data_IF_313506510224
#
_entry.id   IF_313506510224
#
_cell.length_a   1.000
_cell.length_b   1.000
_cell.length_c   1.000
_cell.angle_alpha   90.00
_cell.angle_beta   90.00
_cell.angle_gamma   90.00
#
_symmetry.space_group_name_H-M   'P 1'
#
loop_
_entity.id
_entity.type
_entity.pdbx_description
1 polymer ?
#
# COMPACT_ATOMS: atom_id res chain seq x y z
N UNK A 1 21.85 5.68 -9.84
CA UNK A 1 20.95 4.74 -9.84
C UNK A 1 20.60 3.80 -10.88
N UNK A 2 21.10 4.22 -12.19
CA UNK A 2 20.65 3.32 -13.76
C UNK A 2 21.45 1.64 -13.17
N UNK A 3 22.73 1.86 -12.44
CA UNK A 3 23.50 0.71 -11.98
C UNK A 3 23.22 -0.40 -10.96
N UNK A 4 22.24 0.12 -10.10
CA UNK A 4 21.55 -0.36 -9.39
C UNK A 4 20.36 -1.80 -9.31
N UNK A 5 19.66 -1.19 -10.75
CA UNK A 5 18.55 -1.87 -11.55
C UNK A 5 19.45 -3.30 -11.67
N UNK A 6 20.47 -3.09 -12.30
CA UNK A 6 21.09 -5.10 -12.57
C UNK A 6 20.69 -5.66 -11.47
N UNK A 7 21.48 -4.80 -10.25
CA UNK A 7 21.95 -5.77 -8.99
C UNK A 7 20.50 -6.41 -8.50
N UNK A 8 19.66 -5.76 -8.16
CA UNK A 8 18.35 -6.37 -7.58
C UNK A 8 17.81 -7.25 -9.17
N UNK A 9 18.11 -7.16 -10.08
CA UNK A 9 17.24 -8.40 -10.97
C UNK A 9 18.56 -9.59 -11.13
N UNK A 10 19.67 -9.09 -11.02
CA UNK A 10 20.81 -10.08 -10.32
C UNK A 10 20.36 -10.95 -9.13
N UNK A 11 19.82 -10.31 -8.47
CA UNK A 11 19.68 -10.69 -6.93
C UNK A 11 18.60 -11.36 -7.01
N UNK A 12 17.59 -11.22 -7.61
CA UNK A 12 15.81 -11.95 -7.84
C UNK A 12 16.35 -12.75 -8.84
N UNK A 13 17.33 -13.58 -10.00
CA UNK A 13 17.70 -14.39 -10.31
C UNK A 13 18.30 -15.56 -9.99
N UNK A 14 19.32 -15.32 -9.22
CA UNK A 14 19.85 -16.16 -8.28
C UNK A 14 19.27 -16.92 -7.06
N UNK A 15 18.09 -16.52 -7.29
CA UNK A 15 17.05 -17.08 -6.11
C UNK A 15 17.31 -18.63 -6.43
N UNK A 16 16.23 -18.91 -7.37
CA UNK A 16 16.49 -20.34 -7.59
C UNK A 16 17.64 -21.25 -7.87
N UNK A 17 19.00 -20.53 -8.20
CA UNK A 17 20.07 -21.68 -7.64
C UNK A 17 20.71 -21.03 -6.53
N UNK A 18 20.68 -20.71 -6.14
CA UNK A 18 21.16 -20.76 -4.39
C UNK A 18 19.95 -21.63 -3.42
N UNK A 19 18.69 -21.34 -3.97
CA UNK A 19 18.07 -22.62 -3.14
C UNK A 19 18.59 -23.83 -3.21
N UNK A 20 18.88 -24.26 -4.63
CA UNK A 20 19.73 -25.20 -5.31
C UNK A 20 21.45 -25.58 -4.61
N UNK A 21 21.88 -24.69 -4.77
CA UNK A 21 23.32 -24.65 -4.43
C UNK A 21 23.12 -25.51 -2.61
N UNK A 22 22.42 -24.48 -2.28
CA UNK A 22 22.02 -24.21 -0.80
C UNK A 22 21.47 -25.92 -0.29
N UNK A 23 20.71 -26.43 -0.76
CA UNK A 23 20.01 -27.69 -0.69
C UNK A 23 20.91 -28.97 -0.73
N UNK A 24 21.81 -28.85 -2.06
CA UNK A 24 23.06 -29.53 -2.23
C UNK A 24 24.35 -30.00 -0.94
N UNK A 25 24.49 -28.65 -1.00
CA UNK A 25 25.73 -28.75 -0.05
C UNK A 25 25.55 -28.75 1.10
N UNK A 26 24.16 -28.15 2.00
CA UNK A 26 23.44 -28.76 3.31
C UNK A 26 23.56 -30.05 3.42
N UNK A 27 22.72 -30.96 2.28
CA UNK A 27 23.17 -32.60 1.95
C UNK A 27 24.26 -33.18 2.38
N UNK A 28 24.73 -32.81 1.52
CA UNK A 28 26.06 -33.65 1.36
C UNK A 28 27.43 -32.94 2.67
N UNK A 29 27.47 -32.39 3.24
CA UNK A 29 27.97 -31.77 4.16
C UNK A 29 27.30 -32.39 5.44
N UNK A 30 26.37 -33.21 5.40
CA UNK A 30 25.33 -33.73 6.70
C UNK A 30 25.71 -34.98 6.65
N UNK A 31 25.89 -35.71 5.71
CA UNK A 31 26.45 -36.86 4.96
C UNK A 31 28.10 -36.88 5.53
N UNK A 32 28.76 -35.94 5.16
CA UNK A 32 30.13 -35.97 5.52
C UNK A 32 30.29 -35.93 7.28
N UNK A 33 29.69 -35.05 7.68
CA UNK A 33 29.73 -35.17 8.98
C UNK A 33 29.37 -35.59 9.99
N UNK A 34 28.33 -36.49 9.58
CA UNK A 34 27.91 -37.91 10.48
C UNK A 34 28.26 -38.85 10.47
N UNK A 35 29.19 -38.99 9.17
CA UNK A 35 29.88 -40.27 8.82
C UNK A 35 31.31 -39.85 9.51
N UNK A 36 32.12 -40.66 10.28
CA UNK A 36 33.67 -40.78 10.72
C UNK A 36 34.16 -40.99 9.49
N UNK A 37 33.95 -42.23 9.03
CA UNK A 37 34.76 -42.23 7.84
C UNK A 37 34.80 -41.53 6.09
N UNK A 38 33.69 -40.65 6.43
CA UNK A 38 33.97 -39.34 5.41
C UNK A 38 34.91 -38.37 5.36
N UNK A 39 34.88 -38.38 7.23
CA UNK A 39 35.58 -37.12 7.62
C UNK A 39 36.97 -37.53 7.89
N UNK A 40 37.53 -38.46 8.71
CA UNK A 40 38.82 -38.67 9.14
C UNK A 40 39.50 -39.93 8.06
N UNK A 41 38.35 -40.75 7.20
CA UNK A 41 38.86 -41.66 6.81
C UNK A 41 40.39 -41.44 5.77
N UNK A 42 40.91 -42.69 4.63
CA UNK A 42 41.56 -42.52 3.85
C UNK A 42 41.21 -41.13 2.66
N UNK A 43 40.40 -40.72 2.61
CA UNK A 43 39.94 -39.83 1.37
C UNK A 43 40.80 -38.19 1.64
N UNK A 44 41.19 -37.32 0.86
CA UNK A 44 41.50 -36.04 0.69
C UNK A 44 40.64 -35.22 1.61
N UNK A 45 41.51 -34.77 3.09
CA UNK A 45 40.99 -33.67 4.17
C UNK A 45 40.22 -32.36 3.25
N UNK A 46 40.57 -32.13 1.96
CA UNK A 46 40.16 -30.77 1.82
C UNK A 46 38.36 -30.87 1.34
N UNK A 47 38.31 -32.23 0.80
CA UNK A 47 36.78 -32.65 0.25
C UNK A 47 35.53 -32.54 2.05
N UNK A 48 36.14 -32.35 2.94
CA UNK A 48 35.80 -32.02 4.55
C UNK A 48 35.48 -30.70 3.99
N UNK A 49 36.30 -30.00 4.17
CA UNK A 49 37.12 -28.50 4.39
C UNK A 49 35.95 -27.66 2.58
N UNK A 50 36.17 -28.24 1.95
CA UNK A 50 35.22 -27.22 0.71
C UNK A 50 33.82 -27.87 1.15
N UNK A 51 33.06 -28.93 1.53
CA UNK A 51 32.17 -29.09 1.33
C UNK A 51 31.52 -28.45 3.00
N UNK A 52 32.00 -28.38 3.60
CA UNK A 52 31.78 -27.65 5.12
C UNK A 52 31.80 -26.05 4.98
N UNK A 53 32.27 -25.40 3.75
CA UNK A 53 32.51 -23.83 3.37
C UNK A 53 31.63 -23.81 2.31
N UNK A 54 31.07 -24.56 1.64
CA UNK A 54 29.99 -24.93 1.15
C UNK A 54 28.80 -24.59 1.69
N UNK A 55 28.46 -25.76 2.24
CA UNK A 55 27.40 -25.59 3.18
C UNK A 55 26.79 -24.07 4.08
N UNK A 56 27.92 -23.55 4.66
CA UNK A 56 27.71 -22.45 5.56
C UNK A 56 27.63 -21.46 4.91
N UNK A 57 28.44 -21.22 3.81
CA UNK A 57 28.54 -19.74 3.12
C UNK A 57 27.49 -19.67 1.75
N UNK A 58 27.05 -20.82 1.53
CA UNK A 58 25.72 -21.06 0.95
C UNK A 58 24.62 -20.91 1.43
N UNK A 59 24.49 -22.08 2.98
CA UNK A 59 23.31 -20.94 3.53
C UNK A 59 23.16 -19.15 3.89
N UNK A 60 24.57 -19.45 4.34
CA UNK A 60 24.49 -17.54 4.73
C UNK A 60 23.95 -16.77 3.53
N UNK A 61 24.29 -16.92 2.42
CA UNK A 61 24.39 -16.37 1.24
C UNK A 61 23.33 -16.48 0.89
N UNK A 62 22.63 -17.32 0.60
CA UNK A 62 21.07 -17.99 0.51
C UNK A 62 19.97 -16.63 1.39
N UNK A 63 20.24 -17.09 2.79
CA UNK A 63 19.90 -16.53 3.57
C UNK A 63 19.88 -14.07 3.45
N UNK A 64 20.73 -13.86 3.23
CA UNK A 64 21.22 -12.88 3.17
C UNK A 64 20.78 -12.21 1.91
N UNK A 65 20.83 -13.09 0.78
CA UNK A 65 19.64 -12.76 -0.41
C UNK A 65 18.18 -12.93 -0.51
N UNK A 66 17.73 -13.45 0.43
CA UNK A 66 16.20 -13.47 0.86
C UNK A 66 16.04 -11.80 1.91
N UNK A 67 16.92 -12.13 2.41
CA UNK A 67 17.13 -10.62 3.54
C UNK A 67 16.76 -9.43 2.85
N UNK A 68 17.88 -9.32 1.88
CA UNK A 68 18.30 -7.92 1.29
C UNK A 68 18.01 -7.62 -0.22
N UNK A 69 17.07 -8.86 -0.83
CA UNK A 69 16.55 -8.43 -2.31
C UNK A 69 16.12 -7.58 -2.72
N UNK A 70 14.39 -6.91 -1.40
CA UNK A 70 13.80 -6.10 -1.41
C UNK A 70 14.70 -4.79 -1.32
N UNK A 71 14.88 -5.14 0.26
CA UNK A 71 15.86 -3.53 0.58
C UNK A 71 16.78 -2.93 -0.11
N UNK A 72 17.99 -3.85 -0.81
CA UNK A 72 18.66 -3.05 -2.00
C UNK A 72 17.87 -2.10 -3.05
N UNK A 73 16.80 -1.87 -3.39
CA UNK A 73 15.95 -0.71 -4.43
C UNK A 73 16.09 0.91 -2.95
N UNK A 74 16.04 0.41 -1.86
CA UNK A 74 16.10 1.28 -1.14
C UNK A 74 17.36 2.08 -0.70
N UNK A 75 18.24 1.11 -0.56
CA UNK A 75 19.50 1.78 0.05
C UNK A 75 20.25 1.98 -1.42
N UNK A 76 20.22 3.54 -1.45
CA UNK A 76 21.18 4.22 -2.01
C UNK A 76 22.84 4.05 -2.40
N UNK A 77 23.86 4.03 -3.12
CA UNK A 77 25.09 4.33 -2.63
C UNK A 77 25.07 5.86 -2.16
N UNK A 78 25.85 6.16 -1.31
CA UNK A 78 26.60 5.09 -0.67
C UNK A 78 26.00 4.25 0.74
N UNK A 79 25.36 4.59 1.28
CA UNK A 79 24.54 3.51 2.26
C UNK A 79 24.56 2.28 1.65
N UNK A 80 24.78 1.95 0.58
CA UNK A 80 24.70 0.60 -0.01
C UNK A 80 26.41 -0.27 0.37
N UNK A 81 26.94 0.67 1.25
CA UNK A 81 28.42 0.28 1.45
C UNK A 81 28.47 -1.12 1.94
N UNK A 82 27.97 -1.28 3.75
CA UNK A 82 27.85 -2.26 4.19
C UNK A 82 27.78 -3.33 3.49
N UNK A 83 26.94 -3.53 2.72
CA UNK A 83 25.82 -4.75 1.57
C UNK A 83 27.00 -5.27 0.75
N UNK A 84 27.74 -3.87 0.12
CA UNK A 84 28.64 -4.20 -0.97
C UNK A 84 29.79 -5.25 -0.19
N UNK A 85 30.41 -4.56 0.77
CA UNK A 85 31.58 -5.27 1.55
C UNK A 85 30.93 -7.06 2.14
N UNK A 86 30.00 -7.35 2.24
CA UNK A 86 29.24 -8.61 2.44
C UNK A 86 29.47 -9.21 1.51
N UNK A 87 28.27 -8.65 0.31
CA UNK A 87 28.61 -9.55 -1.13
C UNK A 87 29.99 -9.54 -1.15
N UNK A 88 30.81 -8.95 -1.28
CA UNK A 88 32.26 -9.24 -1.85
C UNK A 88 32.76 -10.24 -1.25
N UNK A 89 32.39 -10.39 0.65
CA UNK A 89 33.07 -11.36 1.04
C UNK A 89 32.18 -12.36 0.87
N UNK A 90 31.08 -13.05 0.85
CA UNK A 90 30.10 -13.99 0.17
C UNK A 90 30.88 -14.51 -1.21
N UNK A 91 31.10 -13.58 -1.92
CA UNK A 91 32.02 -14.10 -3.46
C UNK A 91 32.98 -14.60 -2.92
N UNK A 92 33.92 -14.25 -2.30
CA UNK A 92 35.15 -14.62 -1.86
C UNK A 92 35.12 -15.82 -1.41
N UNK A 93 34.85 -16.18 -0.19
CA UNK A 93 34.18 -17.72 -0.07
C UNK A 93 33.34 -18.42 -0.76
N UNK A 94 32.43 -18.33 -1.42
CA UNK A 94 31.95 -19.40 -2.86
C UNK A 94 32.91 -19.62 -3.44
N UNK A 95 33.61 -18.56 -4.04
CA UNK A 95 34.57 -18.52 -5.35
C UNK A 95 36.10 -19.71 -4.35
N UNK A 96 36.08 -19.82 -3.13
CA UNK A 96 37.00 -20.27 -2.36
C UNK A 96 36.74 -22.07 -2.26
N UNK A 97 34.92 -22.37 -1.55
CA UNK A 97 34.38 -23.28 -1.78
C UNK A 97 34.71 -24.01 -3.30
N UNK A 98 34.30 -22.88 -4.56
CA UNK A 98 34.27 -23.75 -5.60
C UNK A 98 35.82 -24.22 -6.21
N UNK A 99 36.30 -23.40 -5.63
CA UNK A 99 38.36 -23.96 -5.79
C UNK A 99 38.37 -24.93 -5.24
N UNK A 100 37.86 -25.23 -3.73
CA UNK A 100 38.24 -26.75 -3.65
C UNK A 100 37.30 -27.39 -3.72
N UNK A 101 36.21 -27.72 -3.89
CA UNK A 101 34.97 -28.47 -5.18
C UNK A 101 36.02 -28.69 -6.58
N UNK A 102 36.67 -27.97 -7.21
CA UNK A 102 36.76 -28.17 -8.62
C UNK A 102 38.18 -29.22 -8.21
N UNK A 103 38.84 -29.36 -7.27
CA UNK A 103 39.96 -30.58 -6.81
C UNK A 103 39.81 -31.91 -6.59
N UNK A 104 38.24 -32.03 -6.41
CA UNK A 104 38.16 -33.21 -6.10
C UNK A 104 36.71 -33.98 -6.69
N UNK A 105 35.47 -32.93 -7.64
CA UNK A 105 34.23 -33.19 -8.45
C UNK A 105 34.95 -32.88 -9.53
N UNK A 106 34.47 -34.11 -10.69
CA UNK A 106 34.56 -34.20 -11.63
C UNK A 106 33.68 -33.36 -12.58
N UNK A 107 34.39 -32.66 -13.67
CA UNK A 107 34.03 -30.64 -14.22
C UNK A 107 32.36 -31.38 -15.08
N UNK A 108 31.71 -32.54 -14.84
CA UNK A 108 30.99 -32.79 -15.99
C UNK A 108 30.10 -34.06 -15.44
N UNK A 109 28.89 -34.23 -15.71
CA UNK A 109 27.69 -35.20 -14.87
C UNK A 109 28.15 -36.26 -15.90
N UNK A 110 28.53 -36.45 -17.37
CA UNK A 110 28.73 -37.18 -18.03
C UNK A 110 29.96 -38.49 -17.82
N UNK A 111 30.89 -37.88 -16.75
CA UNK A 111 32.07 -38.18 -16.31
C UNK A 111 32.12 -39.06 -15.20
N UNK A 112 30.95 -39.13 -14.38
CA UNK A 112 30.23 -39.77 -13.27
C UNK A 112 29.82 -40.86 -13.04
N UNK A 113 29.79 -41.54 -14.81
CA UNK A 113 29.33 -42.92 -15.07
C UNK A 113 30.70 -43.55 -14.80
N UNK A 114 31.81 -43.41 -15.13
CA UNK A 114 33.58 -44.16 -14.51
C UNK A 114 33.80 -43.43 -13.37
N UNK A 115 33.41 -41.79 -13.28
CA UNK A 115 34.56 -41.37 -11.96
C UNK A 115 33.60 -41.95 -10.74
N UNK A 116 32.42 -42.17 -10.64
CA UNK A 116 31.64 -42.40 -9.64
C UNK A 116 32.86 -43.31 -8.74
N UNK A 117 32.83 -44.51 -9.65
CA UNK A 117 33.77 -45.49 -8.85
C UNK A 117 35.65 -45.65 -8.76
N UNK A 118 36.33 -44.88 -9.49
CA UNK A 118 37.71 -44.90 -9.44
C UNK A 118 38.14 -43.44 -9.22
N UNK A 119 37.37 -42.28 -9.29
CA UNK A 119 38.08 -41.03 -8.86
C UNK A 119 37.88 -40.78 -7.63
N UNK A 120 39.38 -40.32 -7.32
CA UNK A 120 40.44 -40.15 -6.32
C UNK A 120 40.42 -41.54 -5.09
N UNK A 121 40.27 -42.61 -5.67
CA UNK A 121 40.55 -43.73 -4.77
C UNK A 121 41.47 -43.90 -4.19
N UNK A 122 41.99 -43.38 -2.79
CA UNK A 122 43.49 -43.79 -2.32
C UNK A 122 43.73 -44.86 -2.37
N UNK A 123 45.08 -45.29 -2.58
CA UNK A 123 46.26 -46.69 -3.02
C UNK A 123 45.44 -46.98 -1.40
N UNK A 124 45.37 -48.50 -2.16
CA UNK A 124 44.79 -49.69 -0.97
C UNK A 124 43.43 -49.50 -0.49
N UNK A 125 42.42 -48.27 -1.08
CA UNK A 125 41.06 -48.39 -0.76
C UNK A 125 39.88 -49.58 -1.52
N UNK A 126 39.45 -50.01 -1.27
CA UNK A 126 38.33 -50.90 -1.90
C UNK A 126 37.28 -49.87 -2.75
N UNK A 127 36.74 -48.78 -2.42
CA UNK A 127 35.98 -48.08 -2.85
C UNK A 127 36.68 -46.60 -2.77
N UNK A 128 35.87 -45.90 -3.82
CA UNK A 128 36.34 -44.49 -4.23
C UNK A 128 35.02 -43.79 -2.81
N UNK A 129 35.18 -42.04 -2.35
CA UNK A 129 34.82 -41.21 -2.11
C UNK A 129 33.28 -41.44 -2.20
N UNK A 130 32.72 -41.57 -3.43
CA UNK A 130 31.45 -41.30 -3.85
C UNK A 130 30.74 -42.47 -3.78
N UNK A 131 31.46 -43.73 -3.78
CA UNK A 131 30.84 -45.37 -3.44
C UNK A 131 30.28 -45.36 -1.69
N UNK A 132 31.52 -44.51 -0.85
CA UNK A 132 31.13 -44.84 0.26
C UNK A 132 30.13 -43.32 0.64
N UNK A 133 30.21 -42.71 -0.37
CA UNK A 133 28.89 -41.58 0.50
C UNK A 133 27.73 -42.01 -0.16
N UNK A 134 27.59 -42.91 -1.19
CA UNK A 134 26.45 -42.99 -1.82
C UNK A 134 25.82 -44.27 -0.53
N UNK A 135 27.11 -45.17 -0.27
CA UNK A 135 26.28 -46.21 0.84
C UNK A 135 25.91 -46.00 1.90
N UNK A 136 26.89 -44.93 2.88
CA UNK A 136 26.07 -43.93 3.85
C UNK A 136 25.05 -43.35 3.95
N UNK A 137 24.66 -42.30 2.89
CA UNK A 137 23.51 -41.70 2.42
C UNK A 137 22.35 -42.93 2.66
N UNK A 138 21.45 -42.41 3.82
CA UNK A 138 20.37 -43.38 3.81
C UNK A 138 19.14 -43.08 2.84
N UNK A 139 19.31 -42.03 2.48
CA UNK A 139 18.66 -41.39 0.80
C UNK A 139 18.87 -42.11 -0.55
N UNK A 140 18.06 -43.17 -1.01
CA UNK A 140 19.00 -43.59 -2.12
C UNK A 140 19.98 -43.13 -3.04
N UNK A 141 20.61 -43.28 -3.29
CA UNK A 141 22.00 -42.56 -4.35
C UNK A 141 22.64 -43.90 -4.89
N UNK A 142 22.83 -44.26 -6.28
CA UNK A 142 23.75 -44.98 -6.75
C UNK A 142 25.08 -44.08 -6.60
N UNK A 143 26.30 -44.64 -6.20
CA UNK A 143 27.30 -43.77 -6.73
C UNK A 143 27.56 -42.26 -7.58
N UNK A 144 26.77 -43.19 -9.02
CA UNK A 144 27.09 -42.03 -9.87
C UNK A 144 26.34 -41.14 -9.70
N UNK A 145 24.99 -40.94 -9.30
CA UNK A 145 24.11 -40.04 -8.68
C UNK A 145 24.60 -39.02 -7.40
N UNK A 146 25.47 -40.24 -6.81
CA UNK A 146 25.84 -38.75 -5.85
C UNK A 146 26.95 -38.41 -6.54
N UNK A 147 27.91 -38.65 -7.60
CA UNK A 147 28.94 -37.67 -8.33
C UNK A 147 27.98 -36.69 -8.94
N UNK A 148 27.16 -37.23 -9.66
CA UNK A 148 26.59 -36.09 -10.74
C UNK A 148 25.60 -34.95 -9.30
N UNK A 149 25.27 -35.09 -8.17
CA UNK A 149 24.72 -34.33 -7.12
C UNK A 149 26.01 -33.72 -7.02
N UNK A 150 27.01 -33.85 -6.61
CA UNK A 150 28.14 -32.57 -6.71
C UNK A 150 28.89 -31.92 -7.58
N UNK A 151 28.41 -32.76 -8.73
CA UNK A 151 28.80 -32.27 -10.35
C UNK A 151 28.30 -30.85 -10.03
N UNK A 152 26.96 -31.34 -9.94
CA UNK A 152 25.64 -30.10 -9.92
C UNK A 152 26.01 -29.11 -9.09
N UNK A 153 25.96 -29.12 -7.77
CA UNK A 153 26.68 -28.31 -6.67
C UNK A 153 27.65 -27.28 -7.15
N UNK A 154 29.11 -28.13 -7.98
CA UNK A 154 30.08 -27.30 -8.16
C UNK A 154 29.32 -26.32 -9.47
N UNK A 155 28.80 -26.50 -10.25
CA UNK A 155 28.29 -26.07 -11.87
C UNK A 155 27.46 -24.51 -10.87
N UNK A 156 26.53 -24.92 -10.07
CA UNK A 156 25.51 -24.23 -9.33
C UNK A 156 26.41 -23.04 -8.34
N UNK A 157 27.84 -23.62 -7.91
CA UNK A 157 29.18 -22.89 -7.00
C UNK A 157 29.23 -21.58 -7.95
N UNK A 158 30.04 -22.18 -9.73
CA UNK A 158 30.75 -21.35 -10.49
C UNK A 158 29.41 -19.99 -10.66
N UNK A 159 28.47 -20.71 -10.89
CA UNK A 159 27.58 -19.71 -11.41
C UNK A 159 27.25 -18.70 -10.57
N UNK A 160 26.78 -19.06 -9.37
CA UNK A 160 26.85 -18.09 -8.29
C UNK A 160 27.91 -17.36 -8.06
N UNK A 161 29.07 -17.63 -7.79
CA UNK A 161 30.00 -17.14 -7.83
C UNK A 161 30.56 -16.26 -9.00
N UNK A 162 30.08 -16.29 -9.98
CA UNK A 162 29.95 -15.33 -11.25
C UNK A 162 28.71 -14.05 -11.06
N UNK A 163 27.72 -14.53 -11.03
CA UNK A 163 26.70 -12.98 -10.44
C UNK A 163 27.17 -12.44 -9.49
N UNK A 164 27.36 -13.00 -8.19
CA UNK A 164 28.13 -12.21 -7.01
C UNK A 164 29.01 -11.28 -7.58
N UNK A 165 29.85 -12.22 -8.05
CA UNK A 165 31.38 -11.20 -8.43
C UNK A 165 30.29 -9.83 -9.36
N UNK A 166 30.02 -9.96 -10.49
CA UNK A 166 29.24 -9.04 -10.91
C UNK A 166 28.42 -8.13 -10.18
N UNK A 167 27.46 -8.48 -9.27
CA UNK A 167 26.66 -7.65 -7.95
C UNK A 167 27.42 -6.86 -7.38
N UNK A 168 28.42 -7.53 -6.74
CA UNK A 168 29.96 -6.89 -5.97
C UNK A 168 30.68 -5.79 -6.71
N UNK A 169 30.78 -6.18 -8.16
CA UNK A 169 31.72 -5.12 -8.97
C UNK A 169 30.55 -3.82 -9.44
N UNK A 170 29.20 -4.67 -9.53
CA UNK A 170 28.10 -2.90 -10.10
C UNK A 170 28.22 -2.21 -8.53
N UNK A 171 28.00 -2.75 -7.61
CA UNK A 171 27.79 -1.89 -6.21
C UNK A 171 28.88 -1.20 -5.62
N UNK A 172 30.29 -1.42 -6.27
CA UNK A 172 31.75 -1.04 -6.06
C UNK A 172 31.71 0.28 -7.00
N UNK A 173 31.03 -0.04 -8.42
CA UNK A 173 31.74 1.03 -9.54
C UNK A 173 30.17 2.16 -8.97
N UNK A 174 28.87 1.82 -8.38
CA UNK A 174 27.86 2.65 -8.03
C UNK A 174 28.76 3.20 -6.48
N UNK A 175 29.39 2.87 -5.87
CA UNK A 175 29.88 3.38 -4.36
C UNK A 175 30.89 4.38 -5.02
N UNK A 176 31.45 4.21 -5.91
CA UNK A 176 32.79 5.18 -6.13
C UNK A 176 32.33 6.46 -6.95
N UNK A 177 31.01 5.85 -7.91
CA UNK A 177 30.50 6.41 -8.85
C UNK A 177 30.02 8.06 -8.21
N UNK A 178 29.45 7.81 -6.81
CA UNK A 178 28.71 8.51 -5.62
C UNK A 178 29.98 9.32 -5.24
N UNK A 179 30.72 8.68 -4.41
CA UNK A 179 31.80 9.54 -4.30
C UNK A 179 32.35 10.31 -5.39
N UNK A 180 32.86 10.18 -6.30
CA UNK A 180 33.33 10.70 -7.15
C UNK A 180 32.00 12.38 -7.71
N UNK A 181 31.36 12.05 -7.52
CA UNK A 181 29.77 13.05 -7.65
C UNK A 181 29.84 14.02 -6.27
N UNK A 182 29.94 13.52 -5.02
CA UNK A 182 29.95 14.13 -4.07
C UNK A 182 31.35 15.21 -4.35
N UNK A 183 32.51 14.67 -4.62
CA UNK A 183 33.09 15.57 -4.82
C UNK A 183 33.65 16.34 -5.79
N UNK A 184 32.98 16.50 -7.38
CA UNK A 184 32.91 17.09 -7.72
C UNK A 184 31.44 18.21 -7.64
N UNK A 185 31.13 18.31 -6.65
CA UNK A 185 30.11 19.36 -5.85
C UNK A 185 30.80 19.84 -4.72
N UNK A 186 31.87 19.51 -4.26
CA UNK A 186 33.09 20.17 -3.00
C UNK A 186 32.40 20.23 -1.69
N UNK A 187 31.42 19.00 -1.59
CA UNK A 187 31.08 18.81 -0.31
C UNK A 187 32.15 18.12 0.46
N UNK A 188 31.81 19.03 1.78
CA UNK A 188 32.81 18.36 2.70
C UNK A 188 32.58 16.84 3.03
N UNK A 189 33.23 15.90 3.55
CA UNK A 189 32.70 14.45 3.65
C UNK A 189 32.28 14.45 5.23
N UNK A 190 32.21 15.11 6.09
CA UNK A 190 31.08 15.56 7.14
C UNK A 190 29.82 15.78 6.70
N UNK A 191 29.85 16.81 5.52
CA UNK A 191 28.45 17.13 5.28
C UNK A 191 27.96 16.28 4.41
N UNK A 192 28.69 15.45 3.05
CA UNK A 192 28.22 14.01 2.64
C UNK A 192 27.70 13.30 3.64
N UNK A 193 28.36 13.21 4.65
CA UNK A 193 27.66 11.80 5.71
C UNK A 193 26.47 12.12 6.29
N UNK A 194 26.45 13.60 6.36
CA UNK A 194 25.06 14.31 7.42
C UNK A 194 23.87 13.85 6.72
N UNK A 195 24.46 14.53 4.95
CA UNK A 195 23.15 14.35 3.91
C UNK A 195 22.91 13.15 3.95
N UNK A 196 24.00 12.04 3.45
CA UNK A 196 23.17 10.88 3.73
C UNK A 196 22.48 9.95 4.79
N UNK A 197 23.16 10.58 6.21
CA UNK A 197 22.17 9.99 7.36
C UNK A 197 20.85 10.23 7.02
N UNK A 198 20.59 11.76 6.70
CA UNK A 198 19.21 12.16 7.03
C UNK A 198 18.34 11.81 6.07
N UNK A 199 19.20 11.09 4.79
CA UNK A 199 18.39 10.60 3.80
C UNK A 199 18.32 9.10 3.96
N UNK A 200 19.10 8.19 4.86
CA UNK A 200 19.03 7.12 5.11
C UNK A 200 18.01 7.38 5.55
N UNK A 201 17.55 8.04 6.74
CA UNK A 201 16.57 8.16 8.30
C UNK A 201 15.25 8.28 7.25
N UNK A 202 15.45 9.00 5.99
CA UNK A 202 14.02 9.50 5.45
C UNK A 202 13.34 7.99 5.19
N UNK A 203 14.29 7.23 4.20
CA UNK A 203 14.07 5.82 3.38
C UNK A 203 13.61 5.52 4.31
N UNK A 204 14.73 4.79 5.81
CA UNK A 204 13.92 3.52 6.82
C UNK A 204 12.91 4.20 7.58
N UNK A 205 12.52 5.40 7.80
CA UNK A 205 11.20 6.00 7.74
C UNK A 205 9.26 5.58 7.63
N UNK A 206 10.10 5.70 5.91
CA UNK A 206 9.27 5.44 4.51
C UNK A 206 9.61 3.87 4.57
N UNK A 207 9.81 2.93 5.16
CA UNK A 207 9.63 1.10 4.48
C UNK A 207 8.36 0.77 5.71
N UNK A 208 8.10 1.44 6.65
CA UNK A 208 6.57 0.79 7.33
C UNK A 208 5.35 1.22 5.83
N UNK A 209 5.79 2.43 4.94
CA UNK A 209 4.78 2.82 4.27
C UNK A 209 4.81 1.31 2.96
N UNK A 210 6.17 1.40 2.81
CA UNK A 210 6.46 0.61 1.44
C UNK A 210 6.01 -0.44 1.69
N UNK A 211 5.99 -1.20 2.99
CA UNK A 211 5.45 -2.80 3.50
C UNK A 211 4.04 -2.56 3.42
N UNK A 212 3.06 -1.46 3.81
CA UNK A 212 1.70 -1.55 3.67
C UNK A 212 1.71 -1.36 2.34
N UNK A 213 2.09 -0.84 1.07
CA UNK A 213 1.56 -0.68 0.07
C UNK A 213 2.53 -1.64 -0.52
N UNK A 214 3.02 -2.32 -0.15
CA UNK A 214 3.50 -4.21 -0.96
C UNK A 214 2.88 -5.21 -0.27
N UNK A 215 2.14 -4.99 0.83
CA UNK A 215 1.01 -5.91 1.15
C UNK A 215 -0.45 -5.63 0.89
N UNK A 216 -0.84 -4.64 0.43
CA UNK A 216 -1.73 -4.31 -0.10
C UNK A 216 -1.91 -4.60 -1.61
N UNK A 217 -0.65 -4.46 -2.09
CA UNK A 217 -0.38 -4.88 -3.47
C UNK A 217 -0.89 -6.28 -3.94
N UNK A 218 0.05 -7.17 -2.88
CA UNK A 218 -0.24 -8.66 -2.56
C UNK A 218 -1.52 -8.87 -2.97
N UNK A 219 -1.78 -7.82 -1.80
CA UNK A 219 -3.32 -8.24 -1.34
C UNK A 219 -4.65 -7.91 -2.46
N UNK A 220 -4.09 -7.21 -3.07
CA UNK A 220 -4.88 -6.72 -4.29
C UNK A 220 -4.51 -7.73 -5.64
N UNK A 221 -3.34 -8.02 -5.64
CA UNK A 221 -2.68 -8.52 -7.18
C UNK A 221 -2.55 -10.37 -7.56
N UNK A 222 -2.71 -10.73 -5.80
CA UNK A 222 -2.30 -12.32 -5.89
C UNK A 222 -3.96 -12.71 -6.10
N UNK A 223 -4.78 -11.83 -5.90
CA UNK A 223 -6.56 -12.93 -5.50
C UNK A 223 -6.47 -12.47 -7.45
N UNK A 224 -6.19 -11.32 -8.11
CA UNK A 224 -6.35 -11.04 -9.67
C UNK A 224 -5.61 -12.15 -10.05
N UNK A 225 -4.49 -12.50 -10.14
CA UNK A 225 -3.88 -13.34 -10.83
C UNK A 225 -4.25 -14.31 -10.49
N UNK A 226 -4.70 -15.31 -9.33
CA UNK A 226 -5.40 -16.56 -9.21
C UNK A 226 -6.62 -16.75 -10.02
N UNK A 227 -7.14 -15.34 -9.73
CA UNK A 227 -8.47 -15.53 -10.87
C UNK A 227 -8.59 -15.42 -12.16
N UNK A 228 -7.50 -14.78 -12.64
CA UNK A 228 -6.92 -14.80 -14.24
C UNK A 228 -6.31 -16.28 -14.47
N UNK A 229 -5.89 -17.01 -13.80
CA UNK A 229 -5.49 -18.59 -14.11
C UNK A 229 -6.36 -19.65 -13.49
N UNK A 230 -7.54 -19.10 -12.99
CA UNK A 230 -8.55 -20.00 -12.29
C UNK A 230 -9.62 -20.26 -13.99
N UNK A 231 -10.25 -22.07 -14.23
CA UNK A 231 -11.03 -22.30 -15.06
C UNK A 231 -12.64 -21.42 -15.17
N UNK A 232 -13.25 -21.45 -16.45
CA UNK A 232 -14.49 -20.43 -16.91
C UNK A 232 -15.47 -21.24 -15.92
N UNK A 233 -15.88 -22.57 -15.05
CA UNK A 233 -16.76 -22.68 -14.73
C UNK A 233 -16.27 -22.37 -12.93
N UNK A 234 -15.44 -21.99 -12.84
CA UNK A 234 -15.07 -21.42 -11.25
C UNK A 234 -15.14 -20.14 -11.35
N UNK A 235 -14.68 -18.88 -12.11
CA UNK A 235 -15.11 -17.89 -12.31
C UNK A 235 -16.85 -17.41 -12.91
N UNK A 236 -17.16 -18.07 -12.88
CA UNK A 236 -18.95 -17.46 -13.26
C UNK A 236 -19.51 -17.80 -12.01
N UNK A 237 -18.75 -18.59 -10.82
CA UNK A 237 -19.79 -18.80 -9.68
C UNK A 237 -19.22 -17.69 -8.56
N UNK A 238 -17.69 -17.40 -8.78
CA UNK A 238 -17.60 -16.14 -7.72
C UNK A 238 -18.33 -14.84 -8.78
N UNK A 239 -17.87 -14.76 -9.84
CA UNK A 239 -19.01 -13.95 -10.34
C UNK A 239 -20.42 -13.07 -10.34
N UNK A 240 -20.97 -14.79 -9.90
CA UNK A 240 -22.01 -14.68 -9.42
C UNK A 240 -22.87 -14.05 -8.15
N UNK A 241 -21.38 -14.78 -7.20
CA UNK A 241 -21.58 -14.21 -5.70
C UNK A 241 -21.27 -12.65 -5.59
N UNK A 242 -20.09 -12.27 -6.47
CA UNK A 242 -20.05 -11.18 -5.87
C UNK A 242 -21.32 -10.20 -7.07
N UNK A 243 -21.94 -10.66 -7.74
CA UNK A 243 -22.80 -9.63 -8.44
C UNK A 243 -24.05 -9.71 -7.29
N UNK A 244 -24.15 -10.87 -6.91
CA UNK A 244 -25.26 -11.02 -5.82
C UNK A 244 -24.94 -10.22 -4.46
N UNK A 245 -23.83 -10.65 -3.82
CA UNK A 245 -23.46 -9.60 -2.80
C UNK A 245 -23.28 -8.04 -3.22
N UNK A 246 -22.85 -7.60 -4.43
CA UNK A 246 -23.04 -6.26 -4.38
C UNK A 246 -24.77 -5.64 -4.55
N UNK A 247 -25.50 -6.31 -4.95
CA UNK A 247 -27.10 -6.23 -5.00
C UNK A 247 -27.72 -6.28 -3.73
N UNK A 248 -27.11 -7.12 -2.97
CA UNK A 248 -27.65 -7.13 -1.69
C UNK A 248 -27.42 -6.13 -0.85
N UNK A 249 -26.20 -5.93 -0.91
CA UNK A 249 -25.72 -4.63 -0.15
C UNK A 249 -26.53 -3.54 -1.13
N UNK A 250 -26.25 -2.61 -2.40
CA UNK A 250 -27.25 -1.68 -2.82
C UNK A 250 -28.79 -1.77 -2.14
N UNK A 251 -29.13 -3.28 -2.46
CA UNK A 251 -30.61 -3.62 -2.00
C UNK A 251 -31.33 -2.82 -0.17
N UNK A 252 -29.60 -2.96 0.27
CA UNK A 252 -30.25 -2.59 1.42
C UNK A 252 -29.93 -0.74 1.90
N UNK A 253 -29.07 -0.47 1.37
CA UNK A 253 -28.66 0.92 1.04
C UNK A 253 -29.95 1.87 0.99
N UNK A 254 -30.09 1.07 -0.27
CA UNK A 254 -31.80 1.29 -1.13
C UNK A 254 -33.31 1.72 0.04
N UNK A 255 -33.12 -0.03 0.79
CA UNK A 255 -34.26 0.27 1.62
C UNK A 255 -33.45 1.31 3.16
N UNK A 256 -32.76 1.38 3.42
CA UNK A 256 -32.30 2.41 4.57
C UNK A 256 -32.70 3.96 3.79
N UNK A 257 -31.95 4.28 2.98
CA UNK A 257 -32.63 5.92 2.37
C UNK A 257 -34.13 5.49 1.87
N UNK A 258 -34.81 4.86 1.47
CA UNK A 258 -36.12 4.61 1.91
C UNK A 258 -36.60 5.09 3.32
N UNK A 259 -36.13 4.36 4.23
CA UNK A 259 -36.52 4.49 5.60
C UNK A 259 -36.35 5.68 5.84
N UNK A 260 -35.51 6.20 5.85
CA UNK A 260 -34.77 7.67 6.32
C UNK A 260 -35.59 8.92 5.58
N UNK A 261 -35.84 8.75 4.30
CA UNK A 261 -37.19 9.41 3.39
C UNK A 261 -38.41 9.23 4.27
N UNK A 262 -38.79 7.97 4.15
CA UNK A 262 -40.17 7.97 5.42
C UNK A 262 -40.37 8.86 6.58
N UNK A 263 -38.97 8.91 7.62
CA UNK A 263 -39.15 9.55 8.82
C UNK A 263 -39.01 10.95 8.25
N UNK A 264 -38.44 11.05 7.41
CA UNK A 264 -37.93 13.10 7.13
C UNK A 264 -39.40 13.16 6.79
N UNK A 265 -40.32 13.08 6.09
CA UNK A 265 -41.87 13.11 5.79
C UNK A 265 -42.52 12.87 6.99
N UNK A 266 -42.42 11.78 8.02
CA UNK A 266 -43.27 12.06 8.67
C UNK A 266 -42.93 13.03 9.79
N UNK A 267 -41.74 13.62 9.93
CA UNK A 267 -41.29 14.75 11.09
C UNK A 267 -41.69 16.00 10.32
N UNK A 268 -41.35 16.22 9.11
CA UNK A 268 -41.81 17.19 8.53
C UNK A 268 -43.43 17.35 8.48
N UNK A 269 -44.72 16.26 8.31
CA UNK A 269 -45.46 16.36 8.67
C UNK A 269 -46.30 16.89 9.80
N UNK A 270 -45.57 16.36 10.55
CA UNK A 270 -45.60 16.26 12.19
C UNK A 270 -45.63 18.25 12.39
N UNK A 271 -44.62 18.61 12.26
CA UNK A 271 -43.93 20.25 12.30
C UNK A 271 -45.35 20.60 11.72
N UNK A 272 -45.98 20.21 10.22
CA UNK A 272 -46.98 21.03 9.83
C UNK A 272 -47.97 21.20 10.63
N UNK A 273 -48.46 19.90 11.62
CA UNK A 273 -49.60 19.99 12.24
C UNK A 273 -49.24 20.95 13.58
N UNK A 274 -48.36 20.71 14.47
CA UNK A 274 -47.85 21.34 15.22
C UNK A 274 -47.36 22.89 14.85
N UNK A 275 -47.71 23.08 13.89
CA UNK A 275 -47.90 24.42 13.53
C UNK A 275 -49.50 24.75 13.41
N UNK A 276 -49.98 24.52 14.51
CA UNK A 276 -51.69 25.09 14.51
C UNK A 276 -51.93 26.44 14.32
N UNK A 277 -52.61 26.46 13.23
CA UNK A 277 -53.66 27.85 13.10
C UNK A 277 -53.46 28.01 14.14
N UNK A 278 -53.32 29.60 14.22
CA UNK A 278 -54.05 30.41 15.53
C UNK A 278 -55.14 30.81 15.65
N UNK A 279 -56.12 30.32 16.11
CA UNK A 279 -57.61 30.29 16.51
C UNK A 279 -57.57 31.64 17.07
N UNK A 280 -57.49 32.51 16.78
CA UNK A 280 -57.73 34.29 17.18
C UNK A 280 -58.89 34.13 18.54
N UNK A 281 -58.34 34.57 19.34
CA UNK A 281 -58.93 34.98 20.75
C UNK A 281 -60.46 35.18 20.53
N UNK A 282 -61.35 35.03 21.12
CA UNK A 282 -62.65 35.05 20.97
C UNK A 282 -63.15 36.74 20.00
N UNK A 283 -63.70 36.36 18.79
CA UNK A 283 -64.27 36.78 17.76
C UNK A 283 -64.23 36.62 16.47
N UNK A 284 -65.65 36.62 15.83
CA UNK A 284 -65.74 35.95 14.83
C UNK A 284 -64.94 36.33 13.62
N UNK A 285 -63.71 35.59 12.64
CA UNK A 285 -63.08 35.99 11.86
C UNK A 285 -63.60 36.53 10.91
N UNK A 286 -63.25 37.63 10.32
CA UNK A 286 -63.69 38.62 9.31
C UNK A 286 -63.08 37.79 7.80
N UNK A 287 -63.64 38.01 6.98
CA UNK A 287 -63.18 37.35 5.14
C UNK A 287 -61.73 37.57 4.94
N UNK A 288 -61.39 39.08 5.32
CA UNK A 288 -60.41 39.74 5.27
C UNK A 288 -59.58 38.68 6.37
N UNK A 289 -59.64 38.64 7.37
CA UNK A 289 -58.08 38.27 8.42
C UNK A 289 -57.95 36.76 7.90
N UNK A 290 -59.18 36.04 7.55
CA UNK A 290 -59.32 34.98 6.84
C UNK A 290 -57.86 34.58 5.76
N UNK A 291 -58.25 35.88 4.80
CA UNK A 291 -57.62 35.73 3.53
C UNK A 291 -55.84 36.06 3.95
N UNK A 292 -55.73 36.93 5.00
CA UNK A 292 -54.81 37.68 4.90
C UNK A 292 -53.83 36.35 6.24
N UNK A 293 -54.59 35.49 6.89
CA UNK A 293 -53.92 34.86 8.07
C UNK A 293 -52.95 33.67 6.90
N UNK A 294 -53.38 33.66 5.59
CA UNK A 294 -51.98 32.88 4.59
C UNK A 294 -50.86 33.86 4.00
N UNK A 295 -49.87 33.24 5.03
CA UNK A 295 -48.43 34.47 5.08
C UNK A 295 -48.15 34.78 4.00
N UNK A 296 -48.37 33.93 2.78
CA UNK A 296 -47.75 34.57 1.39
C UNK A 296 -48.88 35.42 0.35
N UNK A 297 -50.08 35.03 1.16
CA UNK A 297 -50.59 36.01 -0.06
C UNK A 297 -50.49 37.50 1.01
N UNK A 298 -50.46 37.38 2.71
CA UNK A 298 -50.05 38.75 3.31
C UNK A 298 -48.61 39.45 2.42
N UNK A 299 -47.66 38.59 1.99
CA UNK A 299 -46.43 39.43 2.05
C UNK A 299 -47.35 39.79 0.12
N UNK A 300 -47.42 38.89 -0.84
CA UNK A 300 -47.75 39.50 -1.77
C UNK A 300 -48.30 41.03 -1.83
N UNK A 301 -49.33 41.13 -0.53
CA UNK A 301 -50.16 42.60 -0.32
C UNK A 301 -48.99 43.54 0.32
N UNK A 302 -47.92 42.94 1.09
CA UNK A 302 -47.10 43.77 1.58
C UNK A 302 -46.22 44.65 0.70
N UNK A 303 -45.94 43.79 0.01
CA UNK A 303 -44.50 44.44 -1.19
C UNK A 303 -46.14 45.39 -2.12
N UNK A 304 -46.66 45.71 -2.31
CA UNK A 304 -47.63 46.62 -2.70
C UNK A 304 -48.17 47.65 -1.91
N UNK A 305 -48.05 47.36 -0.65
CA UNK A 305 -48.20 49.09 0.22
C UNK A 305 -47.41 49.24 0.97
N UNK A 306 -47.20 50.52 1.17
CA UNK A 306 -46.57 51.25 2.04
C UNK A 306 -46.35 50.90 3.66
N UNK A 307 -45.02 51.23 4.18
CA UNK A 307 -45.30 50.38 5.31
C UNK A 307 -46.08 51.25 6.41
N UNK A 308 -46.59 52.13 6.55
CA UNK A 308 -47.82 52.83 7.36
C UNK A 308 -49.11 52.39 6.69
N UNK A 309 -49.51 52.24 5.24
CA UNK A 309 -50.40 51.20 4.87
C UNK A 309 -50.97 49.57 5.92
N UNK A 310 -49.49 49.14 5.88
CA UNK A 310 -49.76 48.06 6.68
C UNK A 310 -49.81 48.16 8.34
N UNK A 311 -49.01 48.93 8.71
CA UNK A 311 -49.55 49.62 10.07
C UNK A 311 -51.26 49.79 10.55
N UNK A 312 -51.85 50.64 8.85
CA UNK A 312 -53.01 50.74 9.23
C UNK A 312 -54.06 49.89 9.23
N UNK A 313 -52.90 49.12 8.44
CA UNK A 313 -53.98 47.43 8.15
C UNK A 313 -54.49 46.69 9.21
N UNK A 314 -53.13 46.56 10.40
CA UNK A 314 -53.08 45.98 11.72
C UNK A 314 -54.07 46.79 12.71
N UNK A 315 -54.54 48.06 12.15
CA UNK A 315 -55.94 48.49 13.06
C UNK A 315 -57.02 48.59 12.66
N UNK A 316 -57.32 47.94 11.79
CA UNK A 316 -58.71 47.66 10.86
C UNK A 316 -59.03 46.93 11.97
N UNK A 317 -59.38 46.12 12.48
CA UNK A 317 -59.64 45.24 13.04
C UNK A 317 -59.11 44.27 14.03
N UNK A 318 -59.63 43.35 15.23
CA UNK A 318 -58.62 42.83 16.34
C UNK A 318 -58.45 41.42 15.46
N UNK A 319 -59.50 41.07 14.56
CA UNK A 319 -58.48 39.66 13.42
C UNK A 319 -57.79 39.92 12.51
N UNK A 320 -58.39 41.32 12.08
CA UNK A 320 -56.60 41.20 10.96
C UNK A 320 -55.34 42.12 11.60
N UNK A 321 -55.90 42.76 12.68
CA UNK A 321 -54.63 42.62 13.79
C UNK A 321 -53.61 41.78 13.95
N UNK A 322 -53.99 40.53 14.33
CA UNK A 322 -53.59 39.11 14.49
C UNK A 322 -53.72 38.57 13.37
N UNK A 323 -53.82 38.41 12.25
CA UNK A 323 -53.60 38.06 11.27
C UNK A 323 -52.57 38.45 10.89
N UNK A 324 -52.24 40.10 10.71
CA UNK A 324 -51.17 40.42 10.15
C UNK A 324 -49.88 40.70 10.78
N UNK A 325 -50.00 41.67 12.48
CA UNK A 325 -49.27 41.41 13.47
C UNK A 325 -49.31 40.45 14.65
N UNK A 326 -49.49 39.14 14.92
CA UNK A 326 -49.95 38.07 15.36
C UNK A 326 -48.77 39.13 17.23
N UNK A 327 -49.22 38.76 18.43
CA UNK A 327 -48.45 38.98 19.28
C UNK A 327 -47.49 38.23 19.87
N UNK A 328 -47.27 37.13 18.88
CA UNK A 328 -46.04 36.41 19.43
C UNK A 328 -45.00 36.35 18.77
N UNK A 329 -45.50 37.42 17.10
CA UNK A 329 -44.56 37.07 16.11
C UNK A 329 -44.59 38.93 16.22
N UNK A 330 -44.26 39.66 16.90
CA UNK A 330 -44.77 41.25 16.07
C UNK A 330 -43.46 41.38 15.52
N UNK A 331 -41.79 41.33 16.34
CA UNK A 331 -40.81 42.17 15.96
C UNK A 331 -39.99 41.51 14.71
N UNK A 332 -40.28 39.99 14.27
CA UNK A 332 -39.92 39.22 13.29
C UNK A 332 -40.64 39.97 11.92
N UNK A 333 -41.99 40.01 12.09
CA UNK A 333 -43.16 40.49 11.22
C UNK A 333 -42.83 42.32 11.19
N UNK A 334 -42.83 42.85 12.14
CA UNK A 334 -42.02 43.92 11.49
C UNK A 334 -41.10 44.17 10.71
N UNK A 335 -40.16 43.53 11.13
CA UNK A 335 -38.72 43.30 10.13
C UNK A 335 -38.91 42.99 8.91
N UNK A 336 -40.21 41.77 8.94
CA UNK A 336 -40.28 41.52 7.52
C UNK A 336 -40.83 42.76 6.55
N UNK A 337 -42.23 43.58 7.24
CA UNK A 337 -42.62 44.40 6.47
C UNK A 337 -41.76 45.60 6.33
N UNK A 338 -40.55 46.24 6.95
CA UNK A 338 -40.16 47.05 6.84
C UNK A 338 -38.79 46.94 5.52
N UNK A 339 -38.68 45.23 5.68
CA UNK A 339 -37.84 44.77 3.78
C UNK A 339 -38.53 44.44 2.76
N UNK A 340 -39.76 44.47 2.70
CA UNK A 340 -40.76 43.76 1.62
C UNK A 340 -41.24 45.32 1.54
N UNK A 341 -42.09 45.91 2.05
CA UNK A 341 -42.54 47.54 1.96
C UNK A 341 -41.32 48.55 1.04
N UNK A 342 -42.49 48.68 -0.22
CA UNK A 342 -41.98 49.82 -0.31
C UNK A 342 -41.19 49.21 -1.81
N UNK A 343 -41.36 48.58 -2.76
CA UNK A 343 -40.73 48.24 -3.60
C UNK A 343 -39.96 49.50 -4.67
N UNK A 344 -38.41 49.34 -5.08
CA UNK A 344 -38.04 49.91 -5.61
C UNK A 344 -37.69 51.76 -5.21
N UNK A 345 -38.29 51.98 -3.78
CA UNK A 345 -37.82 53.35 -3.40
C UNK A 345 -36.88 53.70 -2.35
N UNK A 346 -36.69 54.70 -2.28
CA UNK A 346 -35.75 55.14 -1.17
C UNK A 346 -36.34 54.96 0.25
N UNK A 347 -35.74 54.07 1.04
CA UNK A 347 -36.54 53.81 1.92
C UNK A 347 -35.74 55.02 3.11
N UNK A 348 -36.62 55.78 3.73
CA UNK A 348 -35.96 56.85 4.97
C UNK A 348 -37.11 56.98 6.13
N UNK A 349 -36.45 57.19 7.56
CA UNK A 349 -37.36 57.08 8.65
C UNK A 349 -37.91 58.72 8.88
N UNK A 350 -39.03 58.73 9.78
CA UNK A 350 -39.08 59.87 10.34
C UNK A 350 -38.59 59.85 11.22
N UNK A 351 -37.68 61.09 11.53
CA UNK A 351 -37.19 61.67 12.87
C UNK A 351 -37.77 61.85 14.05
N UNK A 352 -39.34 61.66 13.87
CA UNK A 352 -39.95 61.84 15.26
C UNK A 352 -40.56 60.59 15.70
N UNK A 353 -40.88 59.75 14.73
CA UNK A 353 -41.53 58.65 15.14
C UNK A 353 -40.94 57.40 14.35
N UNK A 354 -39.92 57.24 13.97
CA UNK A 354 -38.75 56.12 13.44
C UNK A 354 -39.65 55.08 12.71
N UNK A 355 -40.69 55.99 12.24
CA UNK A 355 -41.85 55.00 11.24
C UNK A 355 -41.04 54.63 9.51
N UNK A 356 -40.80 53.77 8.87
CA UNK A 356 -40.66 54.08 8.00
C UNK A 356 -41.62 54.51 6.36
N UNK A 357 -40.68 55.80 6.02
CA UNK A 357 -41.37 56.45 5.01
C UNK A 357 -40.81 56.27 3.77
N UNK A 358 -41.50 56.06 2.81
CA UNK A 358 -40.86 55.98 1.19
C UNK A 358 -41.23 57.07 0.15
N UNK A 359 -40.21 57.42 -0.25
CA UNK A 359 -40.21 58.80 -0.56
C UNK A 359 -40.36 57.67 -2.65
N UNK A 360 -42.01 58.42 -2.94
CA UNK A 360 -41.82 58.01 -4.42
C UNK A 360 -40.87 58.67 -5.22
N UNK A 361 -40.18 57.67 -6.40
CA UNK A 361 -39.56 58.62 -7.01
C UNK A 361 -40.43 58.67 -7.69
N UNK A 362 -40.67 60.38 -7.96
CA UNK A 362 -41.29 60.69 -9.48
C UNK A 362 -40.67 59.88 -10.79
N UNK A 363 -42.07 58.69 -11.01
CA UNK A 363 -41.97 58.59 -12.59
C UNK A 363 -41.90 59.21 -13.76
N UNK A 364 -40.35 59.43 -14.14
CA UNK A 364 -40.57 60.13 -15.27
C UNK A 364 -41.30 59.85 -16.38
N UNK A 365 -42.66 60.35 -16.67
CA UNK A 365 -43.52 59.86 -18.18
C UNK A 365 -42.74 59.86 -19.52
#
# INVERSE_FOLDING_TARGET
MIVLIPCAVFRFVVFAPFGYYWAHGSTHWDVIKDHTELLHGPYDPNIAVGEHLASNWGTFAFYWNFAFWIPSFWFLPPLNFPFTIIDTVITVYLARATNYQTAYVPHSQASCDGAAYDWHRPAGANESFFQVAARLNATVSTPTKMCRTFVEEWQYGITLSAFYAAISLLNIIALLGAISAARREGESPPEFMGKLAKTSLEHVMNIPKGLVILLVGILWFLPECIFRCLPLSFKSRIRFGRRYAVKTALGAEQKTELGIMDMKNYYEQTKRQRMARYQGGSGEPSPLSNFLNVYDMLMVITEELHYSDVMNLSRVSKSVREAVLPAHDIDRRLQTFRRYTCPGGHKSYCWLCDTQICTVRQLYV
#
